data_IF_497212867032
#
_entry.id   IF_497212867032
#
_cell.length_a   1.000
_cell.length_b   1.000
_cell.length_c   1.000
_cell.angle_alpha   90.00
_cell.angle_beta   90.00
_cell.angle_gamma   90.00
#
_symmetry.space_group_name_H-M   'P 1'
#
loop_
_entity.id
_entity.type
_entity.pdbx_description
1 polymer ?
#
# COMPACT_ATOMS: atom_id res chain seq x y z
N UNK A 1 -54.03 52.26 0.28
CA UNK A 1 -52.93 54.29 0.10
C UNK A 1 -51.87 53.02 1.13
N UNK A 2 -50.80 52.66 -0.27
CA UNK A 2 -50.01 53.59 -1.17
C UNK A 2 -48.92 53.29 -2.14
N UNK A 3 -48.64 52.95 -3.20
CA UNK A 3 -47.76 52.91 -4.10
C UNK A 3 -46.11 52.49 -4.09
N UNK A 4 -45.79 51.46 -4.90
CA UNK A 4 -44.82 52.20 -5.65
C UNK A 4 -43.25 52.57 -5.25
N UNK A 5 -42.42 51.78 -5.50
CA UNK A 5 -41.75 52.25 -6.78
C UNK A 5 -40.63 51.32 -7.45
N UNK A 6 -40.33 50.96 -8.63
CA UNK A 6 -39.54 50.59 -9.56
C UNK A 6 -38.07 50.76 -9.54
N UNK A 7 -36.98 50.27 -9.89
CA UNK A 7 -36.12 50.57 -10.49
C UNK A 7 -35.18 49.98 -11.00
N UNK A 8 -35.08 49.71 -12.48
CA UNK A 8 -34.10 48.98 -13.73
C UNK A 8 -33.18 50.03 -13.86
N UNK A 9 -32.17 49.16 -13.76
CA UNK A 9 -30.51 49.53 -14.77
C UNK A 9 -29.85 48.51 -15.36
N UNK A 10 -30.05 48.41 -16.38
CA UNK A 10 -28.98 47.64 -17.71
C UNK A 10 -27.86 48.49 -17.64
N UNK A 11 -26.97 47.65 -18.26
CA UNK A 11 -25.82 48.02 -18.89
C UNK A 11 -24.36 46.92 -18.90
N UNK A 12 -23.05 47.04 -19.65
CA UNK A 12 -23.38 46.66 -20.78
C UNK A 12 -22.26 45.25 -20.88
N UNK A 13 -22.73 44.37 -21.86
CA UNK A 13 -22.06 43.46 -22.47
C UNK A 13 -21.10 43.82 -23.45
N UNK A 14 -19.39 42.91 -22.90
CA UNK A 14 -18.39 42.96 -23.75
C UNK A 14 -17.57 42.23 -23.93
N UNK A 15 -17.98 41.54 -25.71
CA UNK A 15 -16.86 40.18 -26.01
C UNK A 15 -15.83 41.41 -26.78
N UNK A 16 -14.80 40.42 -27.01
CA UNK A 16 -13.47 40.75 -27.78
C UNK A 16 -12.88 39.67 -27.50
N UNK A 17 -12.54 38.54 -28.35
CA UNK A 17 -11.96 38.69 -29.87
C UNK A 17 -10.02 38.47 -29.38
N UNK A 18 -9.37 37.08 -29.22
CA UNK A 18 -8.80 36.63 -30.65
C UNK A 18 -7.53 37.26 -30.53
N UNK A 19 -6.06 37.21 -30.41
CA UNK A 19 -4.86 36.96 -31.37
C UNK A 19 -4.25 36.26 -30.72
N UNK A 20 -3.09 35.81 -30.82
CA UNK A 20 -2.75 35.27 -32.24
C UNK A 20 -1.67 34.02 -32.25
N UNK A 21 -1.11 32.99 -33.10
CA UNK A 21 -0.11 32.45 -33.21
C UNK A 21 1.10 33.10 -33.54
N UNK A 22 1.97 31.85 -33.23
CA UNK A 22 3.07 31.90 -34.13
C UNK A 22 4.22 32.86 -34.34
N UNK A 23 5.60 32.09 -33.44
CA UNK A 23 6.89 32.32 -34.39
C UNK A 23 8.18 32.77 -33.79
N UNK A 24 9.08 33.12 -33.36
CA UNK A 24 10.79 33.04 -33.94
C UNK A 24 11.59 32.06 -33.53
N UNK A 25 12.43 31.49 -34.56
CA UNK A 25 13.53 30.44 -34.90
C UNK A 25 15.12 31.10 -34.41
N UNK A 26 15.80 30.37 -34.62
CA UNK A 26 17.67 30.36 -34.45
C UNK A 26 17.98 30.42 -33.16
N UNK A 27 19.40 29.73 -32.85
CA UNK A 27 20.11 29.60 -33.90
C UNK A 27 20.95 28.82 -33.62
N UNK A 28 21.61 27.53 -33.69
CA UNK A 28 22.72 26.42 -33.29
C UNK A 28 23.95 26.85 -33.96
N UNK A 29 24.80 27.26 -33.28
CA UNK A 29 26.32 27.81 -33.28
C UNK A 29 27.25 26.65 -32.83
N UNK A 30 27.79 25.81 -33.91
CA UNK A 30 28.86 24.75 -33.45
C UNK A 30 29.89 24.92 -32.81
N UNK A 31 30.71 23.81 -31.81
CA UNK A 31 32.03 23.84 -31.94
C UNK A 31 32.44 21.90 -31.64
N UNK A 32 32.92 21.69 -33.02
CA UNK A 32 33.85 20.66 -33.34
C UNK A 32 34.78 20.46 -32.62
N UNK A 33 34.82 19.86 -31.65
CA UNK A 33 36.13 18.96 -31.21
C UNK A 33 35.53 17.80 -30.83
N UNK A 34 35.64 16.73 -31.26
CA UNK A 34 36.12 15.43 -31.63
C UNK A 34 37.18 14.47 -31.62
N UNK A 35 37.73 14.27 -30.49
CA UNK A 35 38.52 12.88 -30.88
C UNK A 35 39.55 13.02 -29.34
N UNK A 36 38.98 12.25 -28.71
CA UNK A 36 39.32 10.93 -28.20
C UNK A 36 41.06 10.58 -27.39
N UNK A 37 40.95 10.29 -26.27
CA UNK A 37 41.75 9.08 -25.56
C UNK A 37 41.24 8.87 -23.82
N UNK A 38 41.38 8.26 -23.65
CA UNK A 38 41.33 6.58 -23.53
C UNK A 38 41.08 5.63 -22.01
N UNK A 39 40.44 4.93 -22.10
CA UNK A 39 40.64 3.96 -20.66
C UNK A 39 40.08 4.48 -19.55
N UNK A 40 39.14 4.03 -19.00
CA UNK A 40 38.52 3.44 -17.78
C UNK A 40 37.36 2.46 -17.83
N UNK A 41 37.87 1.24 -18.18
CA UNK A 41 37.33 -0.42 -18.33
C UNK A 41 36.85 -0.42 -16.80
N UNK A 42 36.15 0.29 -15.62
CA UNK A 42 35.23 -0.62 -14.22
C UNK A 42 34.57 -1.08 -15.39
N UNK A 43 35.32 -3.00 -15.15
CA UNK A 43 34.19 -3.51 -15.35
C UNK A 43 32.77 -3.77 -14.42
N UNK A 44 31.75 -3.48 -14.92
CA UNK A 44 30.65 -3.51 -14.63
C UNK A 44 30.51 -4.87 -14.38
N UNK A 45 30.26 -5.52 -12.77
CA UNK A 45 29.88 -6.57 -12.38
C UNK A 45 27.98 -6.89 -13.08
N UNK A 46 28.36 -8.33 -13.96
CA UNK A 46 27.12 -8.39 -14.54
C UNK A 46 25.75 -7.82 -13.49
N UNK A 47 24.43 -7.50 -13.98
CA UNK A 47 23.69 -7.40 -13.14
C UNK A 47 23.84 -9.34 -12.75
N UNK A 48 23.47 -9.25 -11.77
CA UNK A 48 23.15 -10.30 -10.51
C UNK A 48 21.71 -10.94 -11.16
N UNK A 49 22.16 -12.13 -12.00
CA UNK A 49 21.20 -12.76 -12.67
C UNK A 49 20.81 -13.60 -11.30
N UNK A 50 20.15 -12.73 -10.46
CA UNK A 50 19.45 -14.30 -9.32
C UNK A 50 18.33 -14.75 -9.59
N UNK A 51 18.59 -15.82 -10.51
CA UNK A 51 17.34 -17.07 -10.59
C UNK A 51 17.08 -17.46 -9.57
N UNK A 52 15.78 -17.16 -8.78
CA UNK A 52 15.38 -17.90 -8.08
C UNK A 52 13.80 -17.36 -8.13
N UNK A 53 13.11 -18.53 -8.72
CA UNK A 53 11.55 -19.10 -8.73
C UNK A 53 10.53 -17.69 -8.56
N UNK A 54 10.30 -17.01 -9.93
CA UNK A 54 9.01 -16.89 -9.81
C UNK A 54 7.78 -17.64 -9.44
N UNK A 55 7.90 -18.29 -8.60
CA UNK A 55 6.73 -19.36 -7.94
C UNK A 55 6.38 -18.19 -6.45
N UNK A 56 7.04 -17.37 -6.23
CA UNK A 56 6.86 -16.64 -5.07
C UNK A 56 5.09 -15.93 -5.27
N UNK A 57 4.16 -16.92 -4.65
CA UNK A 57 2.62 -16.26 -4.85
C UNK A 57 3.05 -14.95 -4.59
N UNK A 58 3.08 -14.03 -4.88
CA UNK A 58 2.92 -12.48 -4.64
C UNK A 58 1.80 -12.21 -3.96
N UNK A 59 1.77 -13.14 -2.89
CA UNK A 59 0.91 -12.28 -1.78
C UNK A 59 0.59 -10.82 -2.01
N UNK A 60 -0.91 -10.06 -1.49
CA UNK A 60 -0.96 -8.90 -1.51
C UNK A 60 -0.31 -8.54 -0.69
N UNK A 61 0.47 -7.29 -0.84
CA UNK A 61 0.94 -6.44 0.56
C UNK A 61 -0.17 -5.30 1.08
N UNK A 62 -0.66 -5.51 2.11
CA UNK A 62 -1.54 -4.69 2.97
C UNK A 62 -0.60 -4.08 3.81
N UNK A 63 -0.17 -2.66 4.40
CA UNK A 63 0.22 -1.68 5.12
C UNK A 63 -0.68 -2.22 6.56
N UNK A 64 0.25 -1.85 7.52
CA UNK A 64 -0.42 -1.46 8.86
C UNK A 64 -1.64 -0.39 9.18
N UNK A 65 -1.18 0.72 8.14
CA UNK A 65 -2.56 2.00 8.09
C UNK A 65 -3.92 1.63 7.44
N UNK A 66 -3.28 0.66 6.23
CA UNK A 66 -4.63 0.27 5.39
C UNK A 66 -5.46 -0.89 6.55
N UNK A 67 -4.62 -1.83 7.28
CA UNK A 67 -5.57 -2.56 8.30
C UNK A 67 -5.73 -1.85 9.65
N UNK A 68 -5.24 -0.83 9.79
CA UNK A 68 -6.21 0.04 11.17
C UNK A 68 -7.52 0.82 10.64
N UNK A 69 -8.11 0.60 9.61
CA UNK A 69 -9.07 1.09 9.09
C UNK A 69 -10.17 0.18 9.18
N UNK A 70 -9.92 -1.17 9.56
CA UNK A 70 -10.61 -2.24 9.61
C UNK A 70 -10.30 -2.72 11.14
N UNK A 71 -11.23 -1.59 12.06
CA UNK A 71 -11.68 -1.88 13.62
C UNK A 71 -13.13 -1.97 14.05
N UNK A 72 -14.03 -2.88 13.18
CA UNK A 72 -15.42 -2.82 13.09
C UNK A 72 -15.92 -4.18 13.34
N UNK A 73 -17.22 -4.41 13.72
CA UNK A 73 -17.44 -5.84 13.67
C UNK A 73 -18.05 -5.84 12.29
N UNK A 74 -18.07 -5.08 11.77
CA UNK A 74 -18.60 -5.60 10.18
C UNK A 74 -17.58 -5.75 9.61
N UNK A 75 -16.21 -5.50 10.10
CA UNK A 75 -15.02 -5.36 8.75
C UNK A 75 -13.98 -4.77 9.66
N UNK A 76 -13.31 -6.34 10.24
CA UNK A 76 -12.56 -6.84 11.42
C UNK A 76 -11.10 -7.14 10.48
N UNK A 77 -10.58 -6.42 10.36
CA UNK A 77 -8.60 -7.50 10.01
C UNK A 77 -7.69 -7.52 11.38
N UNK A 78 -6.72 -8.40 11.23
CA UNK A 78 -5.96 -8.57 12.32
C UNK A 78 -4.78 -8.87 11.51
N UNK A 79 -3.65 -8.97 12.15
CA UNK A 79 -1.88 -9.23 11.96
C UNK A 79 -1.76 -10.35 12.77
N UNK A 80 -1.25 -11.04 12.19
CA UNK A 80 -0.69 -12.62 12.83
C UNK A 80 0.57 -12.99 12.38
N UNK A 81 2.29 -12.97 12.96
CA UNK A 81 2.76 -13.44 12.44
C UNK A 81 3.29 -12.39 10.99
N UNK A 82 3.08 -11.35 10.80
CA UNK A 82 2.99 -10.63 9.27
C UNK A 82 2.36 -11.23 8.46
N UNK A 83 0.96 -11.59 8.49
CA UNK A 83 0.20 -11.92 7.72
C UNK A 83 -1.01 -11.27 7.82
N UNK A 84 -2.05 -11.10 6.78
CA UNK A 84 -2.76 -10.17 7.04
C UNK A 84 -4.54 -11.09 7.32
N UNK A 85 -5.44 -10.95 8.01
CA UNK A 85 -7.01 -11.80 7.86
C UNK A 85 -7.82 -11.10 8.41
N UNK A 86 -8.94 -11.49 7.58
CA UNK A 86 -10.01 -10.57 7.26
C UNK A 86 -11.00 -11.87 8.17
N UNK A 87 -10.93 -11.42 9.62
CA UNK A 87 -11.89 -12.48 10.62
C UNK A 87 -13.09 -11.80 10.74
N UNK A 88 -13.81 -10.61 9.81
CA UNK A 88 -14.98 -10.66 9.99
C UNK A 88 -16.25 -11.61 10.34
N UNK A 89 -16.27 -12.42 9.38
CA UNK A 89 -16.91 -13.59 9.29
C UNK A 89 -16.65 -14.95 10.57
N UNK A 90 -15.51 -14.98 10.95
CA UNK A 90 -14.91 -15.91 12.30
C UNK A 90 -15.40 -15.13 13.38
N UNK A 91 -15.82 -13.51 13.92
CA UNK A 91 -15.92 -12.65 14.47
C UNK A 91 -16.67 -13.92 15.89
N UNK A 92 -18.34 -14.15 15.52
CA UNK A 92 -18.66 -14.77 16.19
C UNK A 92 -18.95 -16.37 16.72
N UNK A 93 -17.70 -17.07 15.76
CA UNK A 93 -17.41 -18.63 15.68
C UNK A 93 -16.55 -18.51 16.75
N UNK A 94 -15.94 -17.84 17.27
CA UNK A 94 -14.98 -17.47 18.11
C UNK A 94 -14.96 -18.47 19.60
N UNK A 95 -14.64 -19.59 20.16
CA UNK A 95 -14.28 -19.98 20.91
C UNK A 95 -14.25 -19.17 22.23
N UNK A 96 -13.50 -18.10 22.58
CA UNK A 96 -13.05 -17.24 23.19
C UNK A 96 -14.38 -15.47 22.87
N UNK A 97 -14.74 -15.67 22.24
CA UNK A 97 -15.90 -14.69 22.22
C UNK A 97 -15.41 -13.60 21.03
N UNK A 98 -16.60 -12.63 20.63
CA UNK A 98 -16.01 -11.59 19.70
C UNK A 98 -15.32 -10.65 20.60
N UNK A 99 -15.75 -10.53 21.59
CA UNK A 99 -14.94 -9.07 22.27
C UNK A 99 -13.11 -8.79 22.29
N UNK A 100 -12.57 -10.48 22.96
CA UNK A 100 -11.26 -10.20 22.75
C UNK A 100 -10.64 -10.15 21.30
N UNK A 101 -11.12 -10.58 19.93
CA UNK A 101 -10.43 -10.06 18.86
C UNK A 101 -10.87 -8.80 18.66
N UNK A 102 -12.59 -7.93 19.10
CA UNK A 102 -12.42 -6.96 18.38
C UNK A 102 -11.29 -6.00 19.60
N UNK A 103 -10.71 -5.82 20.49
CA UNK A 103 -9.64 -5.24 21.09
C UNK A 103 -8.66 -5.06 20.60
N UNK A 104 -8.24 -6.32 19.57
CA UNK A 104 -7.35 -5.91 18.28
C UNK A 104 -7.84 -5.91 17.39
N UNK A 105 -8.82 -5.34 16.89
CA UNK A 105 -9.35 -4.85 15.42
C UNK A 105 -8.50 -3.67 15.33
N UNK A 106 -8.01 -4.22 13.88
CA UNK A 106 -6.75 -3.05 12.86
C UNK A 106 -5.73 -2.87 13.50
N UNK A 107 -5.54 -4.28 14.09
CA UNK A 107 -3.76 -3.98 14.62
C UNK A 107 -3.48 -5.69 15.00
N UNK A 108 -2.10 -5.80 15.29
CA UNK A 108 -1.34 -6.68 15.32
C UNK A 108 -1.73 -7.23 16.33
N UNK A 109 -2.00 -8.77 16.19
CA UNK A 109 -2.53 -9.68 17.67
C UNK A 109 -1.73 -10.83 17.90
N UNK A 110 -0.58 -10.91 17.22
CA UNK A 110 0.38 -11.98 17.44
C UNK A 110 0.66 -12.42 18.65
N UNK A 111 1.02 -11.46 19.55
CA UNK A 111 1.31 -11.56 21.42
C UNK A 111 0.35 -12.24 21.76
N UNK A 112 -1.13 -11.50 21.54
CA UNK A 112 -2.48 -12.31 22.52
C UNK A 112 -2.72 -13.74 21.60
N UNK A 113 -2.14 -13.83 20.59
CA UNK A 113 -2.78 -15.06 20.20
C UNK A 113 -1.50 -16.13 20.66
N UNK A 114 -0.59 -15.79 20.86
CA UNK A 114 0.63 -16.73 21.08
C UNK A 114 0.35 -16.79 23.08
N UNK A 115 0.19 -15.82 23.32
CA UNK A 115 0.07 -15.84 24.70
C UNK A 115 -1.63 -16.97 25.53
N UNK A 116 -2.57 -17.13 24.84
CA UNK A 116 -4.08 -17.98 24.89
C UNK A 116 -3.65 -19.05 24.19
N UNK A 117 -2.32 -19.71 23.31
CA UNK A 117 -1.75 -21.13 23.50
C UNK A 117 -2.87 -21.88 22.43
N UNK A 118 -3.19 -21.09 21.38
CA UNK A 118 -3.84 -22.00 20.40
C UNK A 118 -3.13 -22.71 20.06
N UNK A 119 -4.19 -24.16 19.42
CA UNK A 119 -3.59 -25.00 19.20
C UNK A 119 -3.37 -25.37 17.70
N UNK A 120 -2.50 -25.93 16.43
CA UNK A 120 -2.29 -26.33 15.55
C UNK A 120 -3.34 -26.11 14.47
N UNK A 121 -4.44 -26.79 15.06
CA UNK A 121 -5.52 -26.72 14.30
C UNK A 121 -6.40 -25.22 14.45
N UNK A 122 -6.10 -24.82 15.31
CA UNK A 122 -6.85 -23.03 15.25
C UNK A 122 -5.72 -22.01 14.21
N UNK A 123 -4.57 -22.32 14.14
CA UNK A 123 -3.52 -22.34 12.67
C UNK A 123 -4.23 -22.21 11.77
N UNK A 124 -4.39 -23.80 11.13
CA UNK A 124 -5.20 -24.07 10.06
C UNK A 124 -6.35 -23.30 9.40
N UNK A 125 -7.21 -23.30 10.83
CA UNK A 125 -8.64 -22.47 10.23
C UNK A 125 -8.28 -21.20 9.75
N UNK A 126 -7.34 -20.15 10.70
CA UNK A 126 -6.75 -18.98 9.92
C UNK A 126 -6.38 -18.87 8.70
N UNK A 127 -5.59 -19.83 7.71
CA UNK A 127 -5.55 -20.32 6.76
C UNK A 127 -6.52 -19.46 5.87
N UNK A 128 -7.80 -19.85 5.85
CA UNK A 128 -9.08 -19.68 4.92
C UNK A 128 -9.11 -17.92 5.02
N UNK A 129 -8.57 -17.41 5.78
CA UNK A 129 -9.10 -15.71 6.50
C UNK A 129 -7.73 -14.71 5.66
N UNK A 130 -7.04 -15.45 5.08
CA UNK A 130 -5.88 -15.01 4.92
C UNK A 130 -6.14 -13.80 3.65
N UNK A 131 -5.64 -12.77 3.44
CA UNK A 131 -5.80 -11.62 2.50
C UNK A 131 -5.00 -11.57 2.60
N UNK A 132 -3.17 -11.38 3.14
CA UNK A 132 -1.90 -10.96 2.67
C UNK A 132 -1.11 -10.72 3.73
N UNK A 133 -0.08 -9.61 3.14
CA UNK A 133 1.02 -9.98 4.19
C UNK A 133 1.43 -8.57 4.44
N UNK A 134 2.18 -7.72 5.29
CA UNK A 134 3.02 -6.90 5.83
C UNK A 134 3.57 -6.47 4.59
N UNK A 135 4.07 -5.60 4.08
CA UNK A 135 5.90 -5.11 3.10
C UNK A 135 6.41 -5.17 4.15
N UNK A 136 7.54 -5.25 3.44
CA UNK A 136 8.47 -6.13 3.96
C UNK A 136 9.26 -5.06 5.49
N UNK A 137 8.89 -3.46 5.17
CA UNK A 137 9.73 -2.62 5.68
C UNK A 137 8.69 -2.28 7.42
N UNK A 138 7.54 -2.86 7.45
CA UNK A 138 6.57 -3.40 8.36
C UNK A 138 6.33 -4.57 9.05
N UNK A 139 7.75 -5.51 8.58
CA UNK A 139 7.37 -7.16 9.19
C UNK A 139 8.09 -7.15 10.54
N UNK A 140 7.99 -8.01 11.33
CA UNK A 140 8.61 -7.72 12.69
C UNK A 140 8.76 -9.81 12.70
N UNK A 141 8.45 -10.11 12.70
CA UNK A 141 8.06 -11.89 12.74
C UNK A 141 9.15 -12.22 11.52
N UNK A 142 8.75 -11.83 10.02
CA UNK A 142 9.64 -12.40 8.58
C UNK A 142 10.44 -11.35 8.21
N UNK A 143 11.45 -11.01 9.05
CA UNK A 143 12.62 -10.22 8.36
C UNK A 143 13.65 -10.98 7.59
N UNK A 144 13.74 -10.56 6.38
CA UNK A 144 14.77 -11.26 5.42
C UNK A 144 16.08 -11.96 5.71
N UNK A 145 16.33 -12.66 6.05
CA UNK A 145 17.76 -13.26 6.81
C UNK A 145 18.01 -13.32 8.16
N UNK A 146 16.50 -13.13 9.05
CA UNK A 146 16.92 -13.49 10.30
C UNK A 146 15.60 -14.32 10.79
N UNK A 147 15.51 -15.56 11.52
CA UNK A 147 14.81 -16.47 11.71
C UNK A 147 14.25 -17.61 10.62
N UNK A 148 14.80 -18.67 10.91
CA UNK A 148 14.71 -19.84 10.68
C UNK A 148 12.88 -20.37 10.22
N UNK A 149 12.06 -20.79 9.11
CA UNK A 149 10.59 -21.17 9.19
C UNK A 149 10.58 -21.93 10.45
N UNK A 150 11.06 -22.21 10.89
CA UNK A 150 10.64 -23.71 12.39
C UNK A 150 10.16 -22.76 13.89
N UNK A 151 9.77 -21.70 13.27
CA UNK A 151 9.12 -20.85 14.62
C UNK A 151 7.51 -20.59 13.87
N UNK A 152 7.36 -20.75 12.79
CA UNK A 152 5.92 -20.73 12.17
C UNK A 152 5.47 -21.91 11.89
N UNK A 153 4.22 -22.18 12.52
CA UNK A 153 3.45 -23.73 11.79
C UNK A 153 3.34 -23.64 10.51
N UNK A 154 3.37 -24.37 9.24
CA UNK A 154 2.92 -24.25 8.13
C UNK A 154 1.96 -24.60 7.54
#
# INVERSE_FOLDING_TARGET
>A
MSLADTQVLNGPVVDVHSADEVKAAATQSASFFQLAMTALRITATAPSNDRNNNNLRLRKQITLDEVSYHDTMQDCWIVLYDRVYDITDFLEMHPGGHDVLLEHAGRDATIAFIGTGHSKAAFASLKMYEIGELPPHERIYRCQGMLSAAVLPD
#
